data_IF_600051658064
#
_entry.id   IF_600051658064
#
_cell.length_a   1.000
_cell.length_b   1.000
_cell.length_c   1.000
_cell.angle_alpha   90.00
_cell.angle_beta   90.00
_cell.angle_gamma   90.00
#
_symmetry.space_group_name_H-M   'P 1'
#
loop_
_entity.id
_entity.type
_entity.pdbx_description
1 polymer ?
#
# COMPACT_ATOMS: atom_id res chain seq x y z
N UNK A 1 14.59 11.22 -12.38
CA UNK A 1 14.13 11.08 -11.18
C UNK A 1 14.71 9.98 -9.89
N UNK A 2 14.72 10.55 -8.71
CA UNK A 2 15.53 8.95 -7.87
C UNK A 2 14.74 7.58 -8.21
N UNK A 3 15.90 6.51 -7.83
CA UNK A 3 15.45 5.15 -8.15
C UNK A 3 14.83 4.40 -7.09
N UNK A 4 14.24 5.28 -5.78
CA UNK A 4 13.54 5.29 -5.10
C UNK A 4 11.97 5.53 -5.46
N UNK A 5 11.72 6.74 -6.28
CA UNK A 5 10.85 7.35 -6.78
C UNK A 5 10.48 6.45 -7.68
N UNK A 6 11.53 6.22 -8.80
CA UNK A 6 10.70 5.28 -9.63
C UNK A 6 10.32 3.77 -9.56
N UNK A 7 11.02 3.21 -8.71
CA UNK A 7 10.53 1.90 -8.22
C UNK A 7 9.04 1.63 -7.24
N UNK A 8 9.02 3.09 -6.52
CA UNK A 8 7.18 3.74 -5.73
C UNK A 8 6.18 3.79 -7.40
N UNK A 9 6.74 4.59 -8.27
CA UNK A 9 5.70 4.21 -9.07
C UNK A 9 5.81 2.99 -10.16
N UNK A 10 6.54 2.40 -10.31
CA UNK A 10 6.53 1.12 -10.98
C UNK A 10 5.61 -0.44 -10.26
N UNK A 11 5.87 0.13 -8.59
CA UNK A 11 4.99 -0.56 -7.95
C UNK A 11 3.42 -0.51 -8.08
N UNK A 12 3.09 0.79 -7.72
CA UNK A 12 1.93 1.16 -8.31
C UNK A 12 1.01 0.52 -9.75
N UNK A 13 1.81 1.06 -10.58
CA UNK A 13 1.90 0.55 -11.75
C UNK A 13 1.04 -1.31 -12.12
N UNK A 14 2.03 -1.40 -11.38
CA UNK A 14 1.87 -3.23 -11.03
C UNK A 14 0.79 -3.48 -10.38
N UNK A 15 0.53 -3.04 -9.30
CA UNK A 15 -0.81 -3.05 -8.38
C UNK A 15 -2.26 -3.15 -9.52
N UNK A 16 -1.98 -1.50 -9.78
CA UNK A 16 -3.00 -1.71 -11.29
C UNK A 16 -3.05 -2.89 -12.10
N UNK A 17 -1.95 -3.08 -13.08
CA UNK A 17 -1.80 -3.45 -13.78
C UNK A 17 -1.45 -5.10 -13.72
N UNK A 18 -1.71 -6.15 -12.93
CA UNK A 18 -1.33 -7.15 -12.71
C UNK A 18 -1.85 -7.84 -11.28
N UNK A 19 -2.46 -6.94 -10.16
CA UNK A 19 -3.31 -7.29 -9.71
C UNK A 19 -4.94 -6.60 -9.84
N UNK A 20 -5.17 -5.51 -10.51
CA UNK A 20 -6.37 -5.09 -10.91
C UNK A 20 -6.62 -4.06 -9.86
N UNK A 21 -6.43 -3.50 -9.35
CA UNK A 21 -6.49 -2.89 -8.18
C UNK A 21 -6.23 -1.13 -8.80
N UNK A 22 -7.30 -0.83 -9.67
CA UNK A 22 -7.53 -0.14 -10.29
C UNK A 22 -8.16 1.20 -9.40
N UNK A 23 -7.88 2.61 -10.10
CA UNK A 23 -8.38 3.93 -9.54
C UNK A 23 -9.73 3.63 -8.99
N UNK A 24 -10.77 3.17 -9.53
CA UNK A 24 -11.96 2.78 -9.49
C UNK A 24 -12.22 1.46 -8.37
N UNK A 25 -11.75 1.12 -8.76
CA UNK A 25 -11.56 -0.32 -7.34
C UNK A 25 -10.87 -0.04 -6.37
N UNK A 26 -9.93 0.96 -6.28
CA UNK A 26 -9.78 1.53 -4.55
C UNK A 26 -10.83 3.11 -4.45
N UNK A 27 -11.27 3.19 -5.18
CA UNK A 27 -12.74 4.65 -4.68
C UNK A 27 -13.53 3.59 -4.24
N UNK A 28 -14.32 2.53 -5.18
CA UNK A 28 -15.37 1.58 -4.37
C UNK A 28 -15.12 1.06 -3.22
N UNK A 29 -13.97 0.64 -3.06
CA UNK A 29 -14.00 -0.85 -1.96
C UNK A 29 -12.91 0.07 -0.98
N UNK A 30 -12.11 1.18 -0.58
CA UNK A 30 -11.07 1.39 0.15
C UNK A 30 -11.32 2.82 0.53
N UNK A 31 -12.65 3.14 1.04
CA UNK A 31 -13.44 4.22 1.18
C UNK A 31 -12.63 4.67 2.81
N UNK A 32 -12.52 3.83 3.43
CA UNK A 32 -12.33 4.00 5.56
C UNK A 32 -10.94 3.84 5.26
N UNK A 33 -9.76 4.68 4.62
CA UNK A 33 -8.48 4.71 4.81
C UNK A 33 -7.97 3.01 4.42
N UNK A 34 -8.45 2.29 3.83
CA UNK A 34 -7.70 1.02 3.96
C UNK A 34 -6.55 0.76 3.36
N UNK A 35 -6.36 1.59 2.31
CA UNK A 35 -5.11 1.69 1.70
C UNK A 35 -3.73 2.14 2.51
N UNK A 36 -4.29 3.46 3.59
CA UNK A 36 -3.09 4.01 4.53
C UNK A 36 -2.85 3.43 5.39
N UNK A 37 -3.35 2.31 5.78
CA UNK A 37 -3.75 1.43 7.04
C UNK A 37 -2.69 0.13 6.50
N UNK A 38 -2.88 -0.36 5.19
CA UNK A 38 -2.40 -1.22 4.82
C UNK A 38 -0.56 -0.72 4.30
N UNK A 39 -0.10 0.37 4.05
CA UNK A 39 1.05 0.85 3.69
C UNK A 39 1.75 1.18 5.43
N UNK A 40 0.72 1.60 5.95
CA UNK A 40 1.38 2.06 7.53
C UNK A 40 2.03 0.33 8.17
N UNK A 41 1.17 -0.57 7.82
CA UNK A 41 1.75 -1.98 8.16
C UNK A 41 3.02 -2.36 7.24
N UNK A 42 3.11 -2.00 6.22
CA UNK A 42 4.41 -2.30 5.30
C UNK A 42 5.22 -1.37 5.91
N UNK A 43 5.56 -0.25 6.00
CA UNK A 43 6.47 0.67 6.81
C UNK A 43 6.52 0.10 8.00
N UNK A 44 6.13 -0.32 8.80
CA UNK A 44 6.09 -1.06 10.28
C UNK A 44 6.78 -2.02 10.16
N UNK A 45 6.53 -3.41 9.44
CA UNK A 45 7.45 -4.21 9.02
C UNK A 45 9.13 -3.45 8.20
N UNK A 46 8.88 -3.10 7.60
CA UNK A 46 10.55 -2.97 7.64
C UNK A 46 10.84 -1.80 8.42
N UNK A 47 10.85 -1.14 9.79
CA UNK A 47 11.19 -0.79 10.78
C UNK A 47 11.84 -1.65 11.46
N UNK A 48 11.01 -2.52 11.86
CA UNK A 48 10.77 -3.83 13.20
C UNK A 48 12.63 -4.55 12.95
N UNK A 49 12.97 -4.70 14.44
CA UNK A 49 14.36 -6.00 13.69
C UNK A 49 14.65 -7.21 13.74
N UNK A 50 15.33 -7.47 13.40
CA UNK A 50 15.70 -8.17 12.18
C UNK A 50 14.85 -9.92 12.97
N UNK A 51 15.12 -9.68 14.14
CA UNK A 51 14.29 -11.44 15.51
C UNK A 51 13.12 -10.83 14.90
N UNK A 52 12.11 -10.10 15.69
CA UNK A 52 11.25 -9.50 15.38
C UNK A 52 10.01 -9.67 13.94
N UNK A 53 11.02 -9.33 12.59
CA UNK A 53 10.59 -10.02 11.39
C UNK A 53 10.58 -11.31 11.63
N UNK A 54 12.05 -12.22 12.19
CA UNK A 54 11.65 -13.62 11.68
C UNK A 54 10.40 -14.22 12.37
N UNK A 55 10.64 -13.89 13.95
CA UNK A 55 9.28 -14.29 14.51
C UNK A 55 7.71 -14.44 14.08
N UNK A 56 7.52 -13.23 13.54
CA UNK A 56 6.50 -12.56 12.84
C UNK A 56 6.32 -12.84 11.16
N UNK A 57 7.15 -13.70 10.58
CA UNK A 57 6.98 -13.96 9.05
C UNK A 57 6.06 -15.11 8.81
N UNK A 58 5.34 -14.57 8.00
CA UNK A 58 3.92 -14.50 7.41
C UNK A 58 2.97 -14.53 7.93
N UNK A 59 2.69 -13.48 8.83
CA UNK A 59 1.83 -13.35 9.95
C UNK A 59 1.37 -12.10 9.96
N UNK A 60 -0.04 -11.49 9.07
CA UNK A 60 -0.68 -10.66 8.96
C UNK A 60 -1.03 -9.52 10.27
N UNK A 61 0.22 -8.05 10.67
CA UNK A 61 -0.64 -7.84 11.67
C UNK A 61 -1.25 -7.66 11.70
N UNK A 62 -2.04 -6.63 12.71
CA UNK A 62 -3.65 -7.07 13.24
C UNK A 62 -4.19 -5.49 12.63
N UNK A 63 -3.44 -4.93 12.31
CA UNK A 63 -3.82 -3.55 11.92
C UNK A 63 -3.90 -3.87 10.05
N UNK A 64 -3.67 -4.70 9.84
CA UNK A 64 -3.99 -4.84 8.32
C UNK A 64 -5.24 -4.88 8.14
N UNK A 65 -5.82 -4.46 7.19
CA UNK A 65 -7.27 -4.04 6.92
C UNK A 65 -8.17 -5.12 5.55
N UNK A 66 -6.81 -5.92 5.36
CA UNK A 66 -7.19 -7.10 4.29
C UNK A 66 -6.99 -8.61 5.11
N UNK A 67 -7.43 -9.48 3.61
CA UNK A 67 -7.43 -11.07 4.41
C UNK A 67 -5.93 -11.69 4.53
N UNK A 68 -5.17 -12.00 5.55
CA UNK A 68 -3.95 -12.42 5.70
C UNK A 68 -3.28 -12.94 4.75
N UNK A 69 -3.84 -13.75 3.20
CA UNK A 69 -3.52 -14.28 2.19
C UNK A 69 -3.10 -13.23 1.39
N UNK A 70 -3.38 -11.69 1.47
CA UNK A 70 -3.01 -10.47 0.81
C UNK A 70 -1.55 -9.59 1.46
N UNK A 71 -1.35 -10.23 2.45
CA UNK A 71 -0.12 -9.90 3.63
C UNK A 71 0.93 -10.59 2.84
N UNK A 72 1.90 -9.94 2.25
CA UNK A 72 2.95 -10.71 1.27
C UNK A 72 4.33 -9.73 1.62
N UNK A 73 4.70 -9.43 2.87
CA UNK A 73 6.02 -8.76 3.44
C UNK A 73 7.01 -9.64 2.49
N UNK A 74 8.36 -8.92 2.55
CA UNK A 74 9.33 -9.39 1.67
C UNK A 74 10.75 -9.08 2.58
N UNK A 75 11.92 -8.05 1.82
CA UNK A 75 12.87 -7.18 2.24
C UNK A 75 12.07 -5.87 3.07
N UNK A 76 12.81 -5.09 3.71
CA UNK A 76 12.80 -3.93 4.25
C UNK A 76 12.92 -2.53 3.06
N UNK A 77 13.10 -2.82 1.91
CA UNK A 77 13.61 -2.00 0.76
C UNK A 77 12.16 -1.98 0.26
N UNK A 78 12.05 -3.66 -0.35
CA UNK A 78 10.35 -3.50 -1.21
C UNK A 78 9.46 -3.06 -0.21
N UNK A 79 9.21 -3.99 0.98
CA UNK A 79 8.37 -3.30 1.54
C UNK A 79 8.03 -1.76 1.92
N UNK A 80 8.92 -1.65 1.96
CA UNK A 80 9.11 0.34 1.60
C UNK A 80 8.63 0.61 0.34
N UNK A 81 8.88 0.30 -0.48
CA UNK A 81 8.27 0.78 -2.02
C UNK A 81 7.16 0.07 -1.86
N UNK A 82 6.39 -1.38 -1.58
CA UNK A 82 4.68 -1.29 -1.52
C UNK A 82 3.46 -0.35 -0.79
N UNK A 83 4.80 -0.10 0.46
CA UNK A 83 3.92 1.18 1.67
C UNK A 83 3.97 2.70 0.32
N UNK A 84 4.69 3.03 -0.07
CA UNK A 84 5.18 4.25 -0.92
C UNK A 84 4.07 4.12 -2.28
N UNK A 85 3.53 2.65 -2.39
CA UNK A 85 2.98 3.11 -3.99
C UNK A 85 1.31 2.86 -3.12
N UNK A 86 1.39 2.37 -2.35
CA UNK A 86 0.00 2.34 -1.02
C UNK A 86 -0.36 3.96 -0.73
N UNK A 87 0.69 4.45 -0.40
CA UNK A 87 0.40 6.01 -0.20
C UNK A 87 0.13 6.97 -1.11
N UNK A 88 0.57 6.76 -2.59
CA UNK A 88 0.16 7.30 -3.62
C UNK A 88 -0.93 6.78 -3.92
N UNK A 89 -1.39 5.31 -4.06
CA UNK A 89 -3.16 4.86 -4.25
C UNK A 89 -3.76 6.15 -3.52
N UNK A 90 -3.76 6.29 -2.09
CA UNK A 90 -4.54 7.05 -1.32
C UNK A 90 -4.59 8.10 -1.59
N UNK A 91 -3.60 8.88 -2.10
CA UNK A 91 -3.37 10.21 -2.02
C UNK A 91 -4.21 10.73 -3.35
N UNK A 92 -4.15 9.90 -4.45
CA UNK A 92 -4.52 9.34 -5.42
C UNK A 92 -6.15 9.76 -5.84
N UNK A 93 -6.73 8.55 -4.52
CA UNK A 93 -8.00 8.32 -4.23
C UNK A 93 -8.70 9.60 -3.43
N UNK A 94 -7.91 10.30 -2.82
CA UNK A 94 -8.34 11.44 -1.95
C UNK A 94 -8.59 12.57 -2.91
N UNK A 95 -7.05 12.77 -3.91
CA UNK A 95 -7.37 13.85 -4.76
C UNK A 95 -8.31 13.74 -5.97
N UNK A 96 -8.87 12.41 -6.40
CA UNK A 96 -10.25 12.24 -7.04
C UNK A 96 -11.46 13.01 -6.28
N UNK A 97 -11.48 12.01 -4.97
CA UNK A 97 -12.99 12.62 -4.03
C UNK A 97 -12.87 13.99 -4.25
N UNK A 98 -12.11 14.85 -3.71
CA UNK A 98 -11.86 16.50 -3.55
C UNK A 98 -12.75 16.68 -4.90
N UNK A 99 -11.69 16.59 -6.15
CA UNK A 99 -11.83 16.91 -7.17
C UNK A 99 -13.52 16.61 -8.12
N UNK A 100 -14.05 15.63 -7.57
CA UNK A 100 -15.44 15.66 -7.87
C UNK A 100 -16.34 16.65 -6.92
N UNK A 101 -15.99 16.56 -5.23
CA UNK A 101 -16.96 17.76 -4.71
C UNK A 101 -16.97 19.23 -5.33
N UNK A 102 -15.68 19.37 -5.89
CA UNK A 102 -15.55 20.88 -6.60
C UNK A 102 -16.51 21.05 -7.48
N UNK A 103 -16.64 19.75 -8.41
CA UNK A 103 -17.40 19.84 -9.90
C UNK A 103 -19.15 19.54 -9.07
N UNK A 104 -19.70 19.66 -8.18
CA UNK A 104 -20.47 19.33 -7.87
C UNK A 104 -21.30 20.58 -6.86
#
# INVERSE_FOLDING_TARGET
MSKALEDIAAERQRQISFEGWSPDHDDAEHSRGQLAKAASCYAYEAGRTDHQRETSRGHAPLSWPWADKWWKPSDRRRDLVKAGALIVAEIERLDRIAARSLSA
#
